data_IF_427211539802
#
_entry.id   IF_427211539802
#
_cell.length_a   1.000
_cell.length_b   1.000
_cell.length_c   1.000
_cell.angle_alpha   90.00
_cell.angle_beta   90.00
_cell.angle_gamma   90.00
#
_symmetry.space_group_name_H-M   'P 1'
#
loop_
_entity.id
_entity.type
_entity.pdbx_description
1 polymer ?
#
# COMPACT_ATOMS: atom_id res chain seq x y z
N UNK A 1 15.33 -54.74 2.08
CA UNK A 1 14.65 -53.79 2.90
C UNK A 1 15.22 -52.40 2.71
N UNK A 2 14.18 -51.45 2.74
CA UNK A 2 14.28 -50.27 2.76
C UNK A 2 14.85 -49.24 2.12
N UNK A 3 14.80 -48.74 0.82
CA UNK A 3 15.35 -47.20 0.47
C UNK A 3 15.27 -46.13 1.63
N UNK A 4 16.21 -45.42 2.08
CA UNK A 4 15.97 -43.92 2.66
C UNK A 4 15.70 -43.14 2.03
N UNK A 5 14.08 -42.38 2.39
CA UNK A 5 13.64 -41.41 1.68
C UNK A 5 14.47 -40.39 1.89
N UNK A 6 14.83 -38.93 1.40
CA UNK A 6 15.51 -37.70 1.86
C UNK A 6 14.58 -37.07 2.89
N UNK A 7 15.60 -36.29 3.64
CA UNK A 7 14.38 -35.41 4.76
C UNK A 7 13.60 -34.65 4.18
N UNK A 8 12.20 -34.54 4.62
CA UNK A 8 11.08 -33.38 4.82
C UNK A 8 11.82 -31.94 5.03
N UNK A 9 11.99 -31.50 3.96
CA UNK A 9 12.18 -29.92 3.69
C UNK A 9 10.78 -28.88 4.42
N UNK A 10 11.11 -29.02 5.67
CA UNK A 10 9.92 -27.75 6.34
C UNK A 10 9.88 -26.51 5.70
N UNK A 11 9.19 -26.31 4.79
CA UNK A 11 9.30 -25.24 3.79
C UNK A 11 8.33 -23.91 5.03
N UNK A 12 9.36 -23.30 5.25
CA UNK A 12 8.57 -21.88 6.34
C UNK A 12 7.74 -20.83 5.47
N UNK A 13 6.54 -20.79 5.57
CA UNK A 13 5.78 -19.82 5.02
C UNK A 13 6.18 -18.36 4.52
N UNK A 14 6.31 -17.90 3.40
CA UNK A 14 6.78 -17.00 3.08
C UNK A 14 5.14 -15.65 3.29
N UNK A 15 5.43 -14.33 3.94
CA UNK A 15 4.02 -13.33 4.29
C UNK A 15 4.33 -13.04 2.61
N UNK A 16 2.56 -13.02 2.69
CA UNK A 16 2.00 -11.87 1.48
C UNK A 16 1.52 -10.43 1.65
N UNK A 17 1.75 -9.76 0.66
CA UNK A 17 1.88 -8.25 0.47
C UNK A 17 0.75 -7.86 0.97
N UNK A 18 0.75 -6.56 0.88
CA UNK A 18 -0.34 -5.38 1.81
C UNK A 18 -1.45 -5.29 0.44
N UNK A 19 -1.00 -4.99 -0.51
CA UNK A 19 -2.33 -5.29 -1.60
C UNK A 19 -2.79 -6.26 -2.10
N UNK A 20 -2.44 -7.45 -2.16
CA UNK A 20 -3.23 -8.91 -1.98
C UNK A 20 -3.91 -8.83 -1.37
N UNK A 21 -3.67 -8.18 0.11
CA UNK A 21 -4.82 -8.45 1.26
C UNK A 21 -5.66 -7.33 1.25
N UNK A 22 -5.34 -6.84 0.62
CA UNK A 22 -6.48 -5.82 -0.03
C UNK A 22 -7.33 -6.07 -0.97
N UNK A 23 -6.57 -6.45 -1.98
CA UNK A 23 -7.72 -7.14 -2.58
C UNK A 23 -8.59 -8.27 -2.23
N UNK A 24 -8.00 -8.97 -1.95
CA UNK A 24 -8.55 -10.33 -1.12
C UNK A 24 -9.91 -9.69 -0.45
N UNK A 25 -9.77 -8.78 1.00
CA UNK A 25 -10.45 -8.28 1.41
C UNK A 25 -11.44 -6.79 1.03
N UNK A 26 -11.63 -6.72 -0.30
CA UNK A 26 -12.62 -5.84 -1.35
C UNK A 26 -13.68 -7.08 -1.78
N UNK A 27 -13.57 -8.34 -1.63
CA UNK A 27 -14.59 -9.13 -2.65
C UNK A 27 -15.32 -9.45 -1.20
N UNK A 28 -16.83 -10.08 -1.90
CA UNK A 28 -17.71 -10.18 -0.95
C UNK A 28 -17.84 -11.61 -0.39
N UNK A 29 -17.49 -12.32 -0.64
CA UNK A 29 -17.56 -14.12 -0.01
C UNK A 29 -15.75 -13.89 0.80
N UNK A 30 -15.23 -13.74 1.49
CA UNK A 30 -13.88 -14.01 2.15
C UNK A 30 -13.87 -15.52 2.46
N UNK A 31 -13.22 -16.43 1.38
CA UNK A 31 -13.18 -18.04 2.33
C UNK A 31 -12.08 -18.03 2.50
N UNK A 32 -12.15 -19.24 3.61
CA UNK A 32 -10.55 -19.37 4.47
C UNK A 32 -9.79 -19.92 3.14
N UNK A 33 -8.26 -19.18 3.61
CA UNK A 33 -7.47 -18.90 2.37
C UNK A 33 -6.24 -20.19 2.86
N UNK A 34 -6.03 -20.60 1.62
CA UNK A 34 -4.98 -21.37 1.53
C UNK A 34 -3.50 -20.13 1.79
N UNK A 35 -2.42 -20.62 2.36
CA UNK A 35 -0.93 -19.88 2.48
C UNK A 35 -0.19 -19.49 1.12
N UNK A 36 1.06 -18.88 1.40
CA UNK A 36 1.87 -18.45 0.74
C UNK A 36 1.60 -17.29 -0.48
N UNK A 37 2.29 -16.90 -1.22
CA UNK A 37 3.23 -15.87 -1.50
C UNK A 37 3.01 -14.51 -2.10
N UNK A 38 3.67 -13.75 -2.07
CA UNK A 38 4.19 -12.14 -2.54
C UNK A 38 4.55 -11.41 -3.71
N UNK A 39 4.05 -10.16 -4.24
CA UNK A 39 4.71 -8.86 -4.21
C UNK A 39 3.57 -8.15 -5.55
N UNK A 40 2.81 -6.79 -5.17
CA UNK A 40 2.23 -5.87 -5.81
C UNK A 40 2.22 -3.86 -5.52
N UNK A 41 1.95 -3.54 -6.57
CA UNK A 41 1.99 -2.45 -6.43
C UNK A 41 0.61 -2.19 -7.26
N UNK A 42 -0.55 -1.33 -6.90
CA UNK A 42 -1.81 -0.90 -7.78
C UNK A 42 -2.53 -1.80 -7.64
N UNK A 43 -3.50 -2.01 -6.63
CA UNK A 43 -4.93 -2.96 -6.78
C UNK A 43 -5.92 -1.93 -7.30
N UNK A 44 -6.56 -2.04 -8.54
CA UNK A 44 -7.39 -1.45 -9.50
C UNK A 44 -8.64 -2.06 -9.52
N UNK A 45 -9.90 -1.58 -9.08
CA UNK A 45 -11.15 -2.43 -8.43
C UNK A 45 -12.08 -1.60 -9.78
N UNK A 46 -12.61 -2.01 -10.46
CA UNK A 46 -14.12 -1.02 -11.50
C UNK A 46 -14.85 -2.38 -11.43
N UNK A 47 -16.15 -1.67 -11.64
CA UNK A 47 -17.28 -2.61 -11.76
C UNK A 47 -17.61 -2.38 -13.40
N UNK A 48 -17.13 -3.30 -14.15
CA UNK A 48 -18.07 -4.21 -15.48
C UNK A 48 -19.04 -3.10 -15.77
N UNK A 49 -19.92 -2.36 -16.06
CA UNK A 49 -20.90 -1.95 -16.81
C UNK A 49 -21.11 -2.51 -18.09
N UNK A 50 -22.08 -3.24 -18.62
CA UNK A 50 -22.44 -3.56 -19.60
C UNK A 50 -22.39 -2.60 -20.70
N UNK A 51 -22.11 -1.96 -21.51
CA UNK A 51 -22.84 -1.10 -22.92
C UNK A 51 -23.54 -1.72 -23.75
N UNK A 52 -24.52 -2.25 -22.96
CA UNK A 52 -26.25 -2.70 -23.70
C UNK A 52 -26.87 -1.56 -23.27
N UNK A 53 -28.08 -1.46 -24.52
CA UNK A 53 -28.70 -0.48 -24.89
C UNK A 53 -29.70 -1.03 -23.74
N UNK A 54 -30.85 0.33 -23.54
CA UNK A 54 -32.49 0.39 -23.07
C UNK A 54 -32.89 -0.26 -22.25
N UNK A 55 -33.35 0.95 -21.11
CA UNK A 55 -33.87 1.08 -20.57
C UNK A 55 -35.03 -0.63 -19.89
N UNK A 56 -34.06 -1.51 -19.36
CA UNK A 56 -34.84 -2.45 -18.18
C UNK A 56 -34.00 -1.85 -16.58
N UNK A 57 -35.03 -1.89 -15.82
CA UNK A 57 -34.45 -2.26 -14.56
C UNK A 57 -33.89 -3.63 -14.25
N UNK A 58 -32.94 -4.52 -14.53
CA UNK A 58 -32.62 -5.45 -13.85
C UNK A 58 -32.23 -5.33 -12.34
N UNK A 59 -32.55 -6.29 -11.87
CA UNK A 59 -31.80 -6.09 -10.49
C UNK A 59 -30.45 -6.32 -10.91
N UNK A 60 -29.39 -5.43 -9.61
CA UNK A 60 -28.10 -5.74 -10.04
C UNK A 60 -27.44 -6.91 -10.30
N UNK A 61 -26.58 -7.30 -11.14
CA UNK A 61 -26.23 -8.85 -11.00
C UNK A 61 -25.14 -8.60 -10.15
N UNK A 62 -24.60 -9.87 -10.12
CA UNK A 62 -23.35 -10.04 -9.15
C UNK A 62 -22.41 -8.81 -9.40
N UNK A 63 -21.85 -8.07 -8.71
CA UNK A 63 -20.91 -7.06 -8.65
C UNK A 63 -19.28 -8.32 -8.89
N UNK A 64 -19.34 -8.28 -10.14
CA UNK A 64 -17.57 -8.76 -10.56
C UNK A 64 -16.70 -7.66 -10.31
N UNK A 65 -15.83 -7.58 -9.10
CA UNK A 65 -14.75 -7.33 -8.96
C UNK A 65 -13.78 -7.71 -9.89
N UNK A 66 -12.93 -6.86 -10.74
CA UNK A 66 -12.21 -7.26 -11.45
C UNK A 66 -10.42 -6.26 -10.83
N UNK A 67 -9.27 -7.05 -10.67
CA UNK A 67 -7.86 -6.80 -10.00
C UNK A 67 -7.29 -6.44 -10.83
N UNK A 68 -6.40 -5.39 -11.29
CA UNK A 68 -5.22 -5.25 -12.10
C UNK A 68 -4.00 -5.21 -11.28
N UNK A 69 -3.07 -6.01 -11.31
CA UNK A 69 -1.71 -5.72 -10.43
C UNK A 69 -0.90 -5.24 -10.85
N UNK A 70 -0.06 -4.06 -10.89
CA UNK A 70 1.08 -3.55 -11.52
C UNK A 70 2.53 -3.92 -10.20
N UNK A 71 3.66 -3.92 -11.38
CA UNK A 71 4.74 -4.06 -10.01
C UNK A 71 6.50 -4.68 -11.12
N UNK A 72 7.47 -4.49 -10.86
CA UNK A 72 8.65 -4.47 -11.65
C UNK A 72 8.73 -6.05 -11.81
N UNK A 73 8.32 -7.07 -10.93
CA UNK A 73 8.92 -8.47 -10.87
C UNK A 73 7.76 -9.19 -11.98
N UNK A 74 7.48 -9.98 -12.92
CA UNK A 74 6.59 -10.39 -13.68
C UNK A 74 6.63 -11.56 -12.50
N UNK A 75 7.49 -12.25 -12.32
CA UNK A 75 7.41 -13.58 -11.60
C UNK A 75 6.39 -12.89 -10.56
N UNK A 76 6.36 -12.49 -9.55
CA UNK A 76 5.45 -12.20 -8.47
C UNK A 76 4.05 -11.53 -8.61
N UNK A 77 3.90 -11.02 -9.82
CA UNK A 77 3.18 -10.57 -10.81
C UNK A 77 2.08 -11.67 -10.90
N UNK A 78 2.54 -12.71 -11.87
CA UNK A 78 1.75 -13.68 -12.15
C UNK A 78 1.43 -14.80 -10.94
N UNK A 79 2.45 -15.26 -10.04
CA UNK A 79 2.30 -15.85 -9.08
C UNK A 79 0.72 -15.43 -7.99
N UNK A 80 1.02 -14.25 -7.75
CA UNK A 80 -0.14 -13.54 -7.15
C UNK A 80 -1.76 -13.50 -7.93
N UNK A 81 -1.25 -13.02 -9.33
CA UNK A 81 -2.66 -13.37 -10.40
C UNK A 81 -3.41 -14.37 -10.51
N UNK A 82 -2.52 -15.36 -10.41
CA UNK A 82 -2.81 -17.03 -10.44
C UNK A 82 -3.66 -17.01 -8.90
N UNK A 83 -3.13 -16.88 -8.06
CA UNK A 83 -3.80 -16.77 -6.42
C UNK A 83 -5.26 -16.05 -6.72
N UNK A 84 -5.26 -14.66 -7.01
CA UNK A 84 -6.31 -13.84 -6.93
C UNK A 84 -7.26 -14.93 -8.07
N UNK A 85 -6.63 -15.04 -9.12
CA UNK A 85 -8.09 -16.42 -9.84
C UNK A 85 -8.35 -17.02 -9.33
N UNK A 86 -7.85 -18.32 -8.22
CA UNK A 86 -8.08 -19.29 -7.71
C UNK A 86 -9.08 -18.65 -6.84
N UNK A 87 -9.43 -17.60 -6.65
CA UNK A 87 -10.80 -17.24 -5.43
C UNK A 87 -11.73 -17.28 -5.95
N UNK A 88 -12.06 -17.07 -7.70
CA UNK A 88 -12.77 -17.00 -8.53
C UNK A 88 -13.00 -15.20 -8.55
N UNK A 89 -11.80 -14.61 -8.32
CA UNK A 89 -11.82 -13.13 -8.91
C UNK A 89 -10.95 -13.01 -10.29
N UNK A 90 -11.38 -12.22 -10.93
CA UNK A 90 -10.45 -12.49 -12.28
C UNK A 90 -9.54 -10.94 -11.92
N UNK A 91 -8.74 -11.10 -12.69
CA UNK A 91 -7.13 -10.76 -12.69
C UNK A 91 -6.22 -10.34 -13.76
N UNK A 92 -5.96 -9.32 -13.91
CA UNK A 92 -4.68 -9.12 -14.67
C UNK A 92 -3.62 -8.19 -14.22
N UNK A 93 -2.24 -8.59 -14.56
CA UNK A 93 -1.16 -7.78 -14.27
C UNK A 93 -0.35 -7.12 -14.88
N UNK A 94 0.38 -6.05 -15.29
CA UNK A 94 0.99 -5.17 -16.25
C UNK A 94 2.52 -4.97 -15.83
N UNK A 95 3.55 -5.01 -16.32
CA UNK A 95 5.14 -4.93 -15.87
C UNK A 95 4.74 -3.50 -16.07
N UNK A 96 5.15 -2.35 -14.70
CA UNK A 96 5.30 -1.48 -14.81
C UNK A 96 6.12 -1.07 -13.56
N UNK A 97 7.25 -0.20 -13.82
CA UNK A 97 8.07 0.93 -12.63
C UNK A 97 7.67 1.78 -12.54
N UNK A 98 6.51 1.96 -11.25
CA UNK A 98 6.36 3.35 -10.72
C UNK A 98 6.92 4.50 -11.01
N UNK A 99 8.12 4.13 -10.93
CA UNK A 99 9.50 5.16 -10.63
C UNK A 99 9.84 6.00 -11.84
N UNK A 100 8.94 5.16 -13.03
CA UNK A 100 8.99 5.76 -14.61
C UNK A 100 7.60 6.24 -14.71
N UNK A 101 7.78 7.67 -14.94
CA UNK A 101 6.45 8.33 -15.32
C UNK A 101 5.78 7.97 -16.95
N UNK A 102 6.94 7.79 -18.01
CA UNK A 102 6.03 7.48 -19.44
C UNK A 102 5.88 5.98 -19.16
N UNK A 103 6.35 5.06 -18.66
CA UNK A 103 5.85 3.64 -17.94
C UNK A 103 4.31 3.48 -17.47
N UNK A 104 4.17 4.44 -16.17
CA UNK A 104 2.88 4.63 -15.54
C UNK A 104 2.08 5.03 -16.80
N UNK A 105 2.33 6.42 -17.47
CA UNK A 105 1.53 6.79 -18.67
C UNK A 105 0.71 5.49 -19.29
N UNK A 106 1.68 4.93 -20.05
CA UNK A 106 1.91 3.93 -20.87
C UNK A 106 0.74 2.70 -20.60
N UNK A 107 1.36 2.17 -19.44
CA UNK A 107 0.34 0.93 -18.88
C UNK A 107 -1.08 1.62 -18.18
N UNK A 108 -1.24 3.01 -17.57
CA UNK A 108 -2.79 3.57 -17.63
C UNK A 108 -3.63 2.94 -18.67
N UNK A 109 -3.03 3.51 -20.05
CA UNK A 109 -3.69 3.55 -21.66
C UNK A 109 -3.93 2.24 -22.01
N UNK A 110 -3.00 1.26 -21.38
CA UNK A 110 -3.44 -0.39 -21.40
C UNK A 110 -4.53 -1.02 -20.78
N UNK A 111 -4.56 -0.27 -19.24
CA UNK A 111 -5.80 -0.54 -18.28
C UNK A 111 -6.85 -0.15 -19.20
N UNK A 112 -6.93 1.32 -19.62
CA UNK A 112 -8.40 1.85 -19.77
C UNK A 112 -8.82 1.11 -21.34
N UNK A 113 -8.01 0.75 -21.87
CA UNK A 113 -8.14 -0.02 -23.42
C UNK A 113 -8.96 -1.73 -22.88
N UNK A 114 -7.96 -2.23 -22.41
CA UNK A 114 -8.05 -3.86 -22.37
C UNK A 114 -9.27 -3.92 -21.18
N UNK A 115 -9.39 -3.03 -19.77
CA UNK A 115 -9.88 -3.55 -18.71
C UNK A 115 -11.01 -1.96 -18.66
N UNK A 116 -10.72 -1.35 -18.67
CA UNK A 116 -12.06 0.13 -18.84
C UNK A 116 -11.72 0.92 -17.86
N UNK A 117 -12.41 1.93 -16.90
CA UNK A 117 -12.77 2.61 -15.95
C UNK A 117 -12.01 2.17 -14.54
N UNK A 118 -10.93 2.86 -13.84
CA UNK A 118 -10.63 2.31 -12.70
C UNK A 118 -11.50 3.38 -11.62
N UNK A 119 -11.99 2.11 -10.75
CA UNK A 119 -12.78 3.07 -9.70
C UNK A 119 -12.30 3.06 -8.35
N UNK A 120 -11.30 2.16 -7.80
CA UNK A 120 -10.53 2.15 -6.98
C UNK A 120 -9.06 2.33 -7.08
N UNK A 121 -8.11 3.94 -7.63
CA UNK A 121 -6.55 3.21 -6.95
C UNK A 121 -6.22 3.35 -5.49
N UNK A 122 -5.03 1.90 -5.57
CA UNK A 122 -4.49 1.54 -4.42
C UNK A 122 -2.67 1.99 -4.12
N UNK A 123 -2.21 3.52 -4.23
CA UNK A 123 -0.96 3.29 -4.05
C UNK A 123 -0.21 3.12 -2.93
N UNK A 124 0.57 1.75 -3.14
CA UNK A 124 0.73 0.92 -2.08
C UNK A 124 2.18 0.91 -2.45
N UNK A 125 2.83 1.41 -3.39
CA UNK A 125 4.52 1.42 -3.93
C UNK A 125 5.16 2.20 -3.05
N UNK A 126 6.21 1.34 -2.45
CA UNK A 126 7.11 1.98 -1.65
C UNK A 126 9.02 1.21 -1.43
N UNK A 127 9.53 1.75 -1.56
CA UNK A 127 11.12 1.52 -1.10
C UNK A 127 11.85 2.03 0.55
N UNK A 128 12.55 1.95 0.99
CA UNK A 128 13.01 1.80 2.16
C UNK A 128 14.83 1.75 2.01
N UNK A 129 15.64 2.43 1.89
CA UNK A 129 17.15 2.29 2.09
C UNK A 129 17.78 1.55 3.42
N UNK A 130 17.36 1.97 4.36
CA UNK A 130 17.65 1.89 5.69
C UNK A 130 19.04 2.47 6.14
N UNK A 131 19.31 3.28 5.75
CA UNK A 131 20.93 3.99 6.12
C UNK A 131 20.66 5.65 6.36
N UNK A 132 21.76 5.99 7.41
CA UNK A 132 21.52 7.66 7.72
C UNK A 132 21.62 8.18 6.22
N UNK A 133 21.59 10.20 6.42
CA UNK A 133 21.74 10.61 5.79
C UNK A 133 23.25 10.84 4.83
N UNK A 134 24.42 10.68 5.53
CA UNK A 134 26.03 10.79 5.26
C UNK A 134 26.44 9.23 4.68
N UNK A 135 25.67 7.84 4.89
CA UNK A 135 25.73 6.57 4.59
C UNK A 135 24.78 6.48 3.20
N UNK A 136 23.99 6.93 2.86
CA UNK A 136 23.03 7.17 1.81
C UNK A 136 23.67 7.44 0.67
N UNK A 137 23.36 6.39 -1.11
CA UNK A 137 23.81 7.08 -2.16
C UNK A 137 22.81 7.53 -2.47
N UNK A 138 23.02 8.84 -3.65
CA UNK A 138 22.26 9.86 -3.56
C UNK A 138 21.30 9.10 -5.28
N UNK A 139 21.60 8.40 -5.42
CA UNK A 139 20.45 7.59 -6.51
C UNK A 139 20.00 6.76 -5.61
N UNK A 140 19.87 6.40 -4.42
CA UNK A 140 19.00 5.96 -3.67
C UNK A 140 17.84 6.79 -2.96
N UNK A 141 18.57 7.85 -2.67
CA UNK A 141 17.88 9.18 -2.04
C UNK A 141 16.49 9.59 -2.66
N UNK A 142 16.91 9.71 -3.77
CA UNK A 142 16.23 9.67 -5.11
C UNK A 142 15.40 8.58 -5.95
N UNK A 143 15.49 7.37 -5.81
CA UNK A 143 14.43 6.79 -5.99
C UNK A 143 13.68 6.46 -5.02
N UNK A 144 13.57 6.44 -3.90
CA UNK A 144 12.76 6.77 -2.70
C UNK A 144 12.18 7.58 -2.61
N UNK A 145 12.26 9.13 -3.38
CA UNK A 145 11.61 9.74 -3.75
C UNK A 145 10.36 9.82 -5.50
N UNK A 146 11.23 9.14 -5.95
CA UNK A 146 10.57 8.63 -7.50
C UNK A 146 9.20 7.72 -6.76
N UNK A 147 9.57 6.78 -6.05
CA UNK A 147 8.94 5.88 -6.15
C UNK A 147 7.59 5.69 -4.79
N UNK A 148 8.10 6.33 -3.95
CA UNK A 148 7.20 6.55 -3.05
C UNK A 148 6.19 8.15 -2.95
N UNK A 149 6.87 9.37 -4.33
CA UNK A 149 6.23 10.27 -4.02
C UNK A 149 5.82 10.26 -5.40
N UNK A 150 6.34 10.53 -6.42
CA UNK A 150 6.16 10.46 -7.79
C UNK A 150 5.79 9.76 -8.52
N UNK A 151 6.19 8.41 -8.08
CA UNK A 151 5.23 7.70 -8.12
C UNK A 151 3.42 7.61 -8.15
N UNK A 152 2.78 8.71 -7.11
CA UNK A 152 1.70 8.73 -7.00
C UNK A 152 0.93 9.67 -7.64
N UNK A 153 1.70 10.71 -7.51
CA UNK A 153 1.59 11.79 -8.54
C UNK A 153 1.20 11.72 -9.81
N UNK A 154 2.03 10.22 -10.58
CA UNK A 154 1.77 10.36 -11.78
C UNK A 154 0.44 9.06 -12.13
N UNK A 155 0.10 8.08 -11.06
CA UNK A 155 -0.79 7.47 -10.99
C UNK A 155 -1.63 7.80 -11.13
N UNK A 156 -2.06 9.16 -9.79
CA UNK A 156 -2.86 9.62 -9.77
C UNK A 156 -3.61 10.63 -10.60
N UNK A 157 -2.69 11.18 -11.63
CA UNK A 157 -3.06 12.24 -12.59
C UNK A 157 -3.45 11.09 -13.58
N UNK A 158 -3.19 9.54 -14.22
CA UNK A 158 -3.56 8.93 -15.29
C UNK A 158 -4.94 8.34 -14.61
N UNK A 159 -5.21 8.23 -13.36
CA UNK A 159 -6.75 7.75 -13.31
C UNK A 159 -7.96 8.23 -12.65
N UNK A 160 -7.73 9.17 -11.94
CA UNK A 160 -8.21 10.15 -11.50
C UNK A 160 -9.27 11.23 -12.10
N UNK A 161 -8.70 11.78 -13.22
CA UNK A 161 -9.63 12.74 -14.35
C UNK A 161 -10.71 11.75 -14.09
N UNK A 162 -10.74 10.70 -14.85
CA UNK A 162 -12.21 9.59 -15.34
C UNK A 162 -12.63 9.46 -14.04
N UNK A 163 -12.09 9.46 -12.85
CA UNK A 163 -13.24 9.20 -11.62
C UNK A 163 -14.21 10.43 -11.34
N UNK A 164 -13.28 11.55 -11.63
CA UNK A 164 -14.28 13.56 -11.72
C UNK A 164 -15.13 13.29 -12.57
N UNK A 165 -14.90 12.75 -13.86
CA UNK A 165 -15.62 12.45 -14.61
C UNK A 165 -16.87 11.66 -14.84
N UNK A 166 -16.74 10.82 -13.83
CA UNK A 166 -17.85 9.87 -13.65
C UNK A 166 -18.77 9.67 -12.38
N UNK A 167 -18.03 10.86 -11.57
CA UNK A 167 -18.54 10.83 -10.17
C UNK A 167 -18.54 9.87 -9.48
N UNK A 168 -17.70 9.16 -9.41
CA UNK A 168 -17.29 7.64 -9.19
C UNK A 168 -15.85 7.29 -8.95
N UNK A 169 -14.98 7.50 -7.88
CA UNK A 169 -13.65 6.72 -7.64
C UNK A 169 -13.43 7.18 -6.40
N UNK A 170 -12.11 6.01 -6.04
CA UNK A 170 -11.76 6.18 -4.44
C UNK A 170 -10.06 5.84 -4.49
N UNK A 171 -9.37 7.20 -4.28
CA UNK A 171 -8.07 6.68 -4.15
C UNK A 171 -7.75 6.78 -2.83
N UNK A 172 -6.66 5.57 -3.00
CA UNK A 172 -5.94 4.71 -1.38
C UNK A 172 -4.48 4.91 -1.77
N UNK A 173 -4.31 5.82 -0.58
CA UNK A 173 -2.73 5.85 -0.28
C UNK A 173 -2.37 5.20 1.07
N UNK A 174 -1.08 3.86 0.82
CA UNK A 174 -1.18 3.23 2.14
C UNK A 174 0.63 3.98 2.30
N UNK A 175 0.46 5.04 3.56
CA UNK A 175 1.31 5.85 3.96
C UNK A 175 2.21 5.05 4.98
N UNK A 176 2.33 6.27 6.24
CA UNK A 176 3.22 5.46 7.42
C UNK A 176 2.98 6.85 8.46
N UNK A 177 2.85 6.02 9.62
CA UNK A 177 3.38 6.86 10.59
C UNK A 177 5.21 7.64 10.99
N UNK A 178 6.03 7.32 9.87
CA UNK A 178 7.30 7.85 9.95
C UNK A 178 7.12 8.82 8.90
N UNK A 179 6.17 9.37 8.44
CA UNK A 179 5.62 10.70 7.61
C UNK A 179 5.52 11.80 8.51
N UNK A 180 5.13 11.72 10.12
CA UNK A 180 4.81 12.68 10.95
C UNK A 180 5.84 12.16 12.48
N UNK A 181 6.56 11.14 12.10
CA UNK A 181 7.57 10.62 13.03
C UNK A 181 8.90 10.10 12.62
N UNK A 182 9.58 10.89 12.30
CA UNK A 182 10.95 10.40 11.24
C UNK A 182 11.52 9.70 12.28
N UNK A 183 12.83 8.82 11.43
CA UNK A 183 14.03 8.39 12.44
C UNK A 183 15.16 8.34 11.43
N UNK A 184 16.54 8.43 11.87
CA UNK A 184 17.35 8.64 11.10
C UNK A 184 17.80 7.89 10.34
N UNK A 185 17.77 6.62 10.29
CA UNK A 185 18.16 5.35 9.58
C UNK A 185 16.97 4.97 8.64
N UNK A 186 16.03 5.79 8.03
CA UNK A 186 15.10 5.66 7.90
C UNK A 186 14.65 6.96 6.35
N UNK A 187 16.05 7.96 6.14
CA UNK A 187 15.55 9.90 6.08
C UNK A 187 15.08 9.82 4.54
N UNK A 188 15.50 8.61 3.67
CA UNK A 188 14.92 8.72 2.30
C UNK A 188 13.39 8.57 2.64
N UNK A 189 12.77 7.64 3.17
CA UNK A 189 11.70 6.82 3.35
C UNK A 189 10.66 7.87 4.34
N UNK A 190 11.45 8.34 5.60
CA UNK A 190 10.46 9.60 6.23
C UNK A 190 10.14 10.62 5.73
N UNK A 191 11.55 11.22 4.59
CA UNK A 191 11.04 12.41 3.55
C UNK A 191 10.03 12.26 2.74
N UNK A 192 10.41 11.47 1.74
CA UNK A 192 9.19 10.88 0.95
C UNK A 192 7.85 10.48 1.34
N UNK A 193 7.41 9.84 2.88
CA UNK A 193 6.40 9.08 3.27
C UNK A 193 5.54 10.78 3.80
N UNK A 194 6.39 11.82 4.19
CA UNK A 194 5.66 13.17 4.40
C UNK A 194 5.64 13.97 3.36
N UNK A 195 6.18 14.27 2.44
CA UNK A 195 5.80 14.35 1.34
C UNK A 195 4.54 13.70 0.58
N UNK A 196 4.29 12.42 0.25
CA UNK A 196 2.95 11.84 -0.08
C UNK A 196 2.27 12.30 0.97
N UNK A 197 2.29 12.26 2.27
CA UNK A 197 1.22 13.02 3.42
C UNK A 197 0.64 14.18 2.99
N UNK A 198 1.68 15.07 2.71
CA UNK A 198 0.97 15.99 2.64
C UNK A 198 0.48 16.86 1.27
N UNK A 199 0.89 15.73 0.36
CA UNK A 199 0.04 15.64 -1.27
C UNK A 199 -1.15 15.11 -0.65
N UNK A 200 -1.65 13.76 -0.46
CA UNK A 200 -2.89 13.12 -0.20
C UNK A 200 -3.91 14.03 0.81
N UNK A 201 -3.03 15.02 1.91
CA UNK A 201 -4.37 15.81 2.93
C UNK A 201 -4.71 17.03 1.69
N UNK A 202 -3.52 17.60 1.11
CA UNK A 202 -4.18 18.32 -0.27
C UNK A 202 -5.23 18.15 -1.04
N UNK A 203 -4.91 16.52 -1.44
CA UNK A 203 -5.75 15.95 -2.57
C UNK A 203 -6.98 16.28 -2.09
N UNK A 204 -7.39 15.07 -0.46
CA UNK A 204 -7.90 15.01 0.08
C UNK A 204 -9.28 16.39 0.33
N UNK A 205 -8.34 17.40 0.68
CA UNK A 205 -9.17 19.15 0.47
C UNK A 205 -9.90 19.36 -0.91
N UNK A 206 -8.69 18.61 -2.12
CA UNK A 206 -9.57 19.07 -3.06
C UNK A 206 -10.33 18.37 -3.35
N UNK A 207 -11.01 17.35 -2.96
CA UNK A 207 -12.22 16.18 -3.56
C UNK A 207 -13.30 16.52 -2.70
N UNK A 208 -13.42 17.59 -1.45
CA UNK A 208 -14.28 18.17 -0.58
C UNK A 208 -15.98 18.71 -1.55
N UNK A 209 -15.95 19.15 -2.62
CA UNK A 209 -16.78 19.48 -3.97
C UNK A 209 -16.96 18.49 -4.88
N UNK A 210 -16.34 17.08 -4.89
CA UNK A 210 -16.15 16.14 -5.87
C UNK A 210 -16.87 14.87 -5.50
N UNK A 211 -18.64 15.22 -5.20
CA UNK A 211 -19.36 13.94 -4.94
C UNK A 211 -18.80 12.67 -5.63
N UNK A 212 -18.89 11.46 -5.16
CA UNK A 212 -18.88 10.29 -5.25
C UNK A 212 -17.45 10.21 -6.08
N UNK A 213 -16.24 10.94 -5.49
CA UNK A 213 -14.98 10.58 -5.52
C UNK A 213 -14.18 10.92 -4.50
N UNK A 214 -13.93 9.65 -3.27
CA UNK A 214 -13.35 9.77 -2.63
C UNK A 214 -11.69 9.40 -2.03
N UNK A 215 -10.76 10.00 -0.96
CA UNK A 215 -9.59 9.74 -0.50
C UNK A 215 -9.43 8.62 0.69
N UNK A 216 -8.69 8.01 0.62
CA UNK A 216 -8.17 7.44 2.16
C UNK A 216 -6.58 6.86 2.15
N UNK A 217 -6.02 7.70 3.57
CA UNK A 217 -4.85 7.73 3.64
C UNK A 217 -4.65 6.77 4.90
N UNK A 218 -3.94 5.61 4.69
CA UNK A 218 -3.37 4.55 5.74
C UNK A 218 -2.07 4.92 6.04
N UNK A 219 -1.93 5.20 7.77
CA UNK A 219 -0.78 5.50 8.40
C UNK A 219 -0.58 4.44 9.23
N UNK A 220 -0.16 3.10 9.20
CA UNK A 220 0.30 2.33 9.92
C UNK A 220 1.90 2.61 10.64
N UNK A 221 2.09 1.97 11.57
CA UNK A 221 2.81 2.04 12.44
C UNK A 221 3.97 1.06 11.66
N UNK A 222 4.43 0.43 12.41
CA UNK A 222 5.72 -0.93 12.55
C UNK A 222 4.86 -1.97 11.56
N UNK A 223 4.51 -2.62 10.91
CA UNK A 223 3.64 -3.53 9.64
C UNK A 223 5.19 -4.98 9.80
N UNK A 224 4.81 -5.66 9.94
CA UNK A 224 5.26 -7.11 9.76
C UNK A 224 5.81 -7.31 8.60
N UNK A 225 6.34 -6.96 7.38
CA UNK A 225 6.83 -7.29 6.80
C UNK A 225 8.09 -7.48 6.32
N UNK A 226 8.48 -8.32 5.23
CA UNK A 226 9.80 -8.24 4.07
C UNK A 226 10.88 -6.46 4.28
N UNK A 227 9.78 -5.50 3.83
CA UNK A 227 10.69 -4.17 4.16
C UNK A 227 11.03 -3.63 5.54
N UNK A 228 10.98 -4.64 5.98
CA UNK A 228 11.02 -3.57 7.54
C UNK A 228 12.09 -5.01 8.38
N UNK A 229 12.30 -5.88 7.81
CA UNK A 229 13.22 -7.01 8.15
C UNK A 229 14.43 -6.44 8.74
N UNK A 230 14.18 -6.67 9.90
CA UNK A 230 15.89 -6.47 11.10
C UNK A 230 15.47 -5.05 11.91
N UNK A 231 14.19 -4.39 11.71
CA UNK A 231 13.64 -3.24 12.45
C UNK A 231 13.38 -3.83 14.02
N UNK A 232 14.07 -3.30 15.17
CA UNK A 232 13.82 -3.75 16.72
C UNK A 232 12.79 -2.47 17.25
N UNK A 233 12.13 -2.78 17.40
CA UNK A 233 11.35 -2.09 18.65
C UNK A 233 11.78 -2.51 20.08
N UNK A 234 12.32 -1.43 21.26
CA UNK A 234 12.57 -1.40 22.58
C UNK A 234 11.50 -2.16 23.28
N UNK A 235 10.55 -1.28 22.86
CA UNK A 235 8.95 -2.14 23.81
C UNK A 235 8.57 -2.98 22.79
N UNK A 236 8.59 -4.09 22.75
CA UNK A 236 7.83 -4.93 21.66
C UNK A 236 6.38 -5.05 22.21
N UNK A 237 5.97 -5.42 23.22
CA UNK A 237 5.09 -5.73 23.89
C UNK A 237 3.83 -4.41 24.35
N UNK A 238 4.51 -3.14 24.04
CA UNK A 238 3.54 -2.14 24.38
C UNK A 238 3.32 -1.20 22.53
N UNK A 239 4.21 -2.00 21.75
CA UNK A 239 4.23 -1.63 20.41
C UNK A 239 4.00 -2.61 19.51
N UNK A 240 3.78 -3.31 19.44
CA UNK A 240 3.48 -4.83 18.79
C UNK A 240 3.65 -4.45 17.46
N UNK A 241 3.92 -5.20 16.45
CA UNK A 241 4.25 -5.52 15.30
C UNK A 241 2.37 -5.37 14.39
N UNK A 242 2.02 -4.89 13.51
CA UNK A 242 0.71 -5.02 12.96
C UNK A 242 1.25 -6.12 11.98
N UNK A 243 -0.24 -6.73 11.99
CA UNK A 243 -0.27 -8.00 10.90
C UNK A 243 -0.68 -7.25 9.63
N UNK A 244 -0.39 -7.87 8.41
CA UNK A 244 -0.80 -7.24 7.09
C UNK A 244 -1.93 -7.08 6.47
N UNK A 245 -2.93 -8.22 7.14
CA UNK A 245 -4.13 -8.76 7.64
C UNK A 245 -5.20 -7.89 8.01
N UNK A 246 -4.42 -7.41 9.07
CA UNK A 246 -5.13 -6.09 10.00
C UNK A 246 -5.61 -4.95 9.14
N UNK A 247 -4.09 -4.65 8.62
CA UNK A 247 -3.84 -3.19 7.76
C UNK A 247 -4.67 -3.31 6.48
N UNK A 248 -4.84 -4.62 5.88
CA UNK A 248 -5.79 -4.87 4.69
C UNK A 248 -7.40 -4.68 5.21
N UNK A 249 -7.31 -5.41 5.99
CA UNK A 249 -9.31 -5.10 6.55
C UNK A 249 -9.47 -3.78 6.89
N UNK A 250 -8.95 -3.16 7.92
CA UNK A 250 -8.92 -1.62 8.48
C UNK A 250 -8.61 -0.81 7.02
N UNK A 251 -8.16 -0.98 5.97
CA UNK A 251 -7.81 -0.43 4.70
C UNK A 251 -9.70 -0.16 3.92
N UNK A 252 -9.59 -1.20 4.14
CA UNK A 252 -11.22 -1.69 3.12
C UNK A 252 -12.50 -0.96 4.13
N UNK A 253 -12.07 -1.52 4.91
CA UNK A 253 -13.02 -0.80 6.04
C UNK A 253 -13.24 0.59 6.14
N UNK A 254 -12.43 1.46 6.09
CA UNK A 254 -12.56 3.07 5.74
C UNK A 254 -12.92 3.49 4.70
N UNK A 255 -12.57 2.80 3.39
CA UNK A 255 -12.46 3.44 1.81
C UNK A 255 -13.94 3.00 1.95
N UNK A 256 -14.91 1.54 2.56
CA UNK A 256 -16.09 1.38 2.57
C UNK A 256 -16.98 2.56 3.67
N UNK A 257 -16.42 3.32 4.61
CA UNK A 257 -16.74 3.94 5.54
C UNK A 257 -16.68 5.80 4.92
N UNK A 258 -16.05 5.69 3.94
CA UNK A 258 -15.38 7.11 3.23
C UNK A 258 -14.47 7.59 4.15
N UNK A 259 -13.47 7.21 4.92
CA UNK A 259 -12.81 7.81 5.99
C UNK A 259 -11.71 8.22 5.23
N UNK A 260 -11.05 9.58 5.06
CA UNK A 260 -9.78 10.41 4.92
C UNK A 260 -8.48 9.73 5.42
N UNK A 261 -8.49 9.33 6.53
CA UNK A 261 -7.72 9.84 7.16
C UNK A 261 -7.76 8.20 8.31
N UNK A 262 -6.89 6.76 7.96
CA UNK A 262 -6.80 6.03 9.33
C UNK A 262 -5.62 5.88 10.15
N UNK A 263 -5.32 6.12 11.33
CA UNK A 263 -4.13 5.87 12.12
C UNK A 263 -3.92 4.13 12.57
N UNK A 264 -3.04 3.90 12.32
CA UNK A 264 -3.07 2.23 12.88
C UNK A 264 -1.83 1.78 13.96
N UNK A 265 -1.99 1.53 14.87
CA UNK A 265 -3.43 1.57 15.64
C UNK A 265 -3.63 2.75 16.04
N UNK A 266 -4.96 2.89 16.51
CA UNK A 266 -5.74 4.11 16.54
C UNK A 266 -4.83 4.75 17.81
N UNK A 267 -3.93 4.43 18.68
CA UNK A 267 -3.07 5.06 19.97
C UNK A 267 -1.95 5.74 19.46
N UNK A 268 -1.51 5.19 17.97
CA UNK A 268 -0.86 6.41 16.94
C UNK A 268 -1.35 7.81 16.89
N UNK A 269 -2.42 8.07 16.86
CA UNK A 269 -3.20 9.36 17.14
C UNK A 269 -2.51 10.14 18.37
N UNK A 270 -2.35 9.62 19.09
CA UNK A 270 -1.95 10.19 20.89
C UNK A 270 -0.56 10.60 20.42
N UNK A 271 0.54 9.86 20.34
CA UNK A 271 1.72 10.23 19.70
C UNK A 271 1.61 11.03 18.82
N UNK A 272 1.00 11.54 17.80
CA UNK A 272 1.01 12.74 16.78
C UNK A 272 0.53 13.75 17.56
N UNK A 273 -0.53 13.59 18.24
CA UNK A 273 -0.84 14.64 18.90
C UNK A 273 0.13 15.66 20.23
N UNK A 274 0.55 14.24 20.45
CA UNK A 274 1.51 14.70 22.27
C UNK A 274 2.89 15.38 21.33
N UNK A 275 3.35 14.62 19.79
CA UNK A 275 4.60 16.12 19.09
C UNK A 275 4.39 17.35 18.49
N UNK A 276 2.77 17.26 18.66
CA UNK A 276 2.49 18.83 18.18
C UNK A 276 2.60 19.72 19.31
N UNK A 277 2.14 19.60 20.89
CA UNK A 277 2.56 20.54 21.75
C UNK A 277 3.99 20.27 22.97
N UNK A 278 4.61 19.17 22.87
CA UNK A 278 5.77 18.66 23.31
C UNK A 278 7.13 19.87 22.75
N UNK A 279 8.09 20.32 23.30
CA UNK A 279 9.08 20.94 23.11
C UNK A 279 9.96 19.84 22.56
N UNK A 280 11.19 20.38 21.63
CA UNK A 280 11.76 19.70 20.59
C UNK A 280 12.56 18.22 21.59
N UNK A 281 13.38 19.08 22.89
CA UNK A 281 14.35 18.31 23.70
C UNK A 281 13.08 17.29 24.38
N UNK A 282 11.87 17.14 24.93
CA UNK A 282 11.13 16.15 25.01
C UNK A 282 11.25 15.32 24.77
N UNK A 283 11.09 15.48 23.28
CA UNK A 283 10.91 14.64 22.30
C UNK A 283 12.43 13.78 21.86
N UNK A 284 13.28 14.39 22.04
CA UNK A 284 14.45 13.75 22.01
C UNK A 284 14.59 12.53 23.08
N UNK A 285 14.19 13.05 24.22
CA UNK A 285 14.42 12.13 25.75
C UNK A 285 13.09 11.33 25.20
N UNK A 286 12.18 10.83 25.04
CA UNK A 286 11.04 10.07 24.24
C UNK A 286 11.80 9.42 23.18
N UNK A 287 12.19 10.15 22.12
CA UNK A 287 13.47 8.90 21.18
C UNK A 287 14.36 8.07 21.93
N UNK A 288 15.15 8.93 22.61
CA UNK A 288 16.32 8.16 23.13
C UNK A 288 15.87 7.09 24.62
N UNK A 289 14.59 7.23 25.32
CA UNK A 289 13.79 6.23 26.12
C UNK A 289 13.43 5.15 25.09
N UNK A 290 12.49 5.72 24.13
CA UNK A 290 11.90 4.75 23.06
C UNK A 290 12.88 3.84 22.18
N UNK A 291 13.73 3.97 22.10
CA UNK A 291 15.50 3.70 21.42
C UNK A 291 14.71 3.87 19.98
N UNK A 292 13.65 4.49 19.34
CA UNK A 292 13.36 4.59 18.23
C UNK A 292 14.78 5.30 17.30
N UNK A 293 15.43 6.01 18.05
CA UNK A 293 16.86 6.38 17.26
C UNK A 293 17.71 5.34 16.89
N UNK A 294 17.59 4.57 17.49
CA UNK A 294 18.82 2.93 16.71
C UNK A 294 17.56 2.08 16.00
N UNK A 295 16.17 1.97 16.17
CA UNK A 295 15.79 1.11 15.78
C UNK A 295 16.29 0.32 14.26
N UNK A 296 16.57 1.41 13.43
CA UNK A 296 17.17 0.83 12.13
C UNK A 296 18.92 0.08 12.52
N UNK A 297 19.75 0.00 13.21
CA UNK A 297 20.86 -0.38 12.94
C UNK A 297 21.03 -1.59 12.99
N UNK A 298 20.16 -2.56 13.31
CA UNK A 298 19.73 -3.80 12.23
C UNK A 298 19.39 -4.67 11.53
N UNK A 299 18.85 -3.02 10.51
CA UNK A 299 17.89 -3.18 9.52
C UNK A 299 18.64 -3.87 8.58
N UNK A 300 18.16 -4.57 7.75
CA UNK A 300 18.47 -5.66 6.59
C UNK A 300 18.19 -5.61 5.16
N UNK A 301 17.27 -4.45 5.63
CA UNK A 301 16.57 -4.30 3.91
C UNK A 301 16.12 -5.27 3.14
N UNK A 302 16.40 -4.82 1.92
CA UNK A 302 16.03 -5.84 0.54
C UNK A 302 16.67 -5.19 -0.48
N UNK A 303 18.14 -5.64 -1.17
CA UNK A 303 18.59 -5.29 -2.22
C UNK A 303 18.01 -5.59 -3.51
#
# INVERSE_FOLDING_TARGET
MRKGSPPDFITFPRPRTLTDLIAQSLLPHPRPTPRFPARMTGLHLGPRVDKENSFTRRPPGPVIFVVILWGRTEKCLKETAEEISLSGTECHYLVCDVANREEVYKQAKVVREKVGDVSILVNNAAVVHGKTLMESDDDALLKSQHINTLGQFWTIKAFLPRMLELQHGHVVCINSILSQSPIPGAIDYCTSKASSLAFMESLTLGMLDCPGVGCTTVLPFHTNTEMFQGLRVRFPQLFPPLKPEVVAQRTVDAVRADKAFIYLPWTMHALVILKSFMPQVALEEIHRFSGSYTCMNTFKGRT
#
